data_IF_124956470724
#
_entry.id   IF_124956470724
#
_cell.length_a   1.000
_cell.length_b   1.000
_cell.length_c   1.000
_cell.angle_alpha   90.00
_cell.angle_beta   90.00
_cell.angle_gamma   90.00
#
_symmetry.space_group_name_H-M   'P 1'
#
loop_
_entity.id
_entity.type
_entity.pdbx_description
1 polymer ?
#
# COMPACT_ATOMS: atom_id res chain seq x y z
N UNK A 1 1.41 12.17 -9.30
CA UNK A 1 0.57 11.23 -8.24
C UNK A 1 -0.87 11.92 -8.23
N UNK A 2 -1.77 11.80 -8.53
CA UNK A 2 -3.28 11.54 -8.39
C UNK A 2 -3.66 10.87 -7.24
N UNK A 3 -5.14 11.25 -6.28
CA UNK A 3 -5.19 10.43 -5.52
C UNK A 3 -6.67 10.14 -5.76
N UNK A 4 -7.50 9.03 -6.11
CA UNK A 4 -8.75 8.70 -6.22
C UNK A 4 -10.03 9.45 -4.71
N UNK A 5 -9.26 9.09 -4.48
CA UNK A 5 -9.94 9.89 -3.03
C UNK A 5 -9.65 10.84 -2.25
N UNK A 6 -9.13 12.00 -2.56
CA UNK A 6 -7.85 13.21 -1.50
C UNK A 6 -8.67 13.18 0.02
N UNK A 7 -10.27 13.26 -0.19
CA UNK A 7 -10.93 13.36 0.89
C UNK A 7 -10.46 13.01 2.42
N UNK A 8 -10.03 11.35 1.94
CA UNK A 8 -9.37 10.27 2.68
C UNK A 8 -8.08 10.50 3.76
N UNK A 9 -7.27 11.84 3.17
CA UNK A 9 -6.15 12.48 3.63
C UNK A 9 -6.29 13.16 4.87
N UNK A 10 -7.90 13.37 4.89
CA UNK A 10 -8.17 14.23 5.91
C UNK A 10 -7.80 13.54 7.61
N UNK A 11 -8.12 11.56 7.32
CA UNK A 11 -7.77 11.13 8.34
C UNK A 11 -6.48 10.79 8.71
N UNK A 12 -5.34 11.33 7.96
CA UNK A 12 -3.68 10.91 8.95
C UNK A 12 -3.68 11.59 10.02
N UNK A 13 -4.17 12.56 10.45
CA UNK A 13 -4.20 13.53 12.10
C UNK A 13 -4.55 12.18 12.53
N UNK A 14 -5.59 11.19 12.79
CA UNK A 14 -6.14 9.90 13.32
C UNK A 14 -5.54 8.88 13.02
N UNK A 15 -4.24 8.92 12.20
CA UNK A 15 -3.43 7.50 12.07
C UNK A 15 -2.17 7.70 13.78
N UNK A 16 -1.75 9.03 14.19
CA UNK A 16 -1.32 9.62 15.01
C UNK A 16 -1.86 8.81 16.74
N UNK A 17 -3.04 8.58 16.70
CA UNK A 17 -3.50 8.07 17.93
C UNK A 17 -2.62 6.96 18.59
N UNK A 18 -1.72 6.07 18.27
CA UNK A 18 -0.94 5.22 19.03
C UNK A 18 -0.19 5.94 19.76
N UNK A 19 0.37 7.37 19.15
CA UNK A 19 0.92 7.95 19.85
C UNK A 19 1.02 8.54 20.66
N UNK A 20 -0.74 8.72 20.89
CA UNK A 20 -0.93 10.07 21.54
C UNK A 20 -1.10 9.06 23.00
N UNK A 21 -1.97 7.85 22.85
CA UNK A 21 -2.50 7.19 23.76
C UNK A 21 -1.43 6.49 24.73
N UNK A 22 -1.55 6.70 25.99
CA UNK A 22 -0.81 6.04 26.74
C UNK A 22 -1.23 4.52 26.84
N UNK A 23 -0.31 3.84 27.58
CA UNK A 23 -0.70 2.43 27.23
C UNK A 23 -2.01 2.26 28.16
N UNK A 24 -3.25 1.09 27.15
CA UNK A 24 -4.10 0.57 27.97
C UNK A 24 -3.55 -0.20 28.96
N UNK A 25 -2.46 0.15 29.85
CA UNK A 25 -2.34 -1.22 30.92
C UNK A 25 -3.61 -1.52 31.77
N UNK A 26 -4.10 -2.42 31.38
CA UNK A 26 -5.69 -2.51 32.28
C UNK A 26 -5.21 -3.58 33.64
N UNK A 27 -4.10 -4.05 33.62
CA UNK A 27 -3.33 -4.35 35.37
C UNK A 27 -3.40 -3.05 35.82
N UNK A 28 -4.02 -2.99 36.68
CA UNK A 28 -3.90 -2.08 38.29
C UNK A 28 -3.35 -3.20 39.37
N UNK A 29 -1.98 -2.87 39.43
CA UNK A 29 -1.46 -3.84 40.48
C UNK A 29 -1.35 -3.20 42.10
N UNK A 30 -1.78 -3.62 42.38
CA UNK A 30 -1.76 -2.76 43.81
C UNK A 30 -0.67 -2.54 44.76
N UNK A 31 0.68 -2.35 43.87
CA UNK A 31 1.35 -2.35 44.55
C UNK A 31 3.11 -2.15 43.29
N UNK A 32 2.79 -1.44 42.47
CA UNK A 32 3.79 -0.69 41.46
C UNK A 32 5.34 -0.78 41.50
N UNK A 33 5.37 -0.41 42.71
CA UNK A 33 6.90 0.17 43.61
C UNK A 33 7.62 -1.01 43.57
N UNK A 34 7.30 -2.44 43.78
CA UNK A 34 8.45 -3.63 43.80
C UNK A 34 8.77 -4.06 42.50
N UNK A 35 8.08 -3.97 41.66
CA UNK A 35 8.75 -4.38 40.16
C UNK A 35 9.95 -3.45 39.47
N UNK A 36 10.63 -4.11 39.70
CA UNK A 36 11.94 -3.60 38.58
C UNK A 36 11.33 -2.95 37.47
N UNK A 37 12.19 -1.78 37.41
CA UNK A 37 12.08 -1.00 36.36
C UNK A 37 12.44 -1.83 34.83
N UNK A 38 11.77 -2.09 33.75
CA UNK A 38 11.86 -2.68 32.86
C UNK A 38 11.81 -1.51 31.41
N UNK A 39 13.51 -1.07 31.40
CA UNK A 39 13.61 -0.22 30.05
C UNK A 39 13.31 -0.79 28.78
N UNK A 40 13.46 -1.43 28.38
CA UNK A 40 13.91 -2.58 27.40
C UNK A 40 12.62 -2.62 27.27
N UNK A 41 11.96 -3.41 27.90
CA UNK A 41 9.77 -3.31 27.64
C UNK A 41 9.47 -1.98 27.31
N UNK A 42 9.85 -0.90 27.82
CA UNK A 42 9.74 0.64 27.16
C UNK A 42 9.84 0.85 25.98
N UNK A 43 10.95 0.57 25.40
CA UNK A 43 11.27 0.70 24.41
C UNK A 43 10.71 -0.06 23.30
N UNK A 44 10.27 -1.12 23.64
CA UNK A 44 9.05 -2.28 22.39
C UNK A 44 8.05 -1.22 22.48
N UNK A 45 7.68 -1.27 24.04
CA UNK A 45 6.31 -0.54 23.77
C UNK A 45 6.35 0.72 22.58
N UNK A 46 7.08 1.80 22.69
CA UNK A 46 7.37 3.17 22.05
C UNK A 46 7.89 2.38 20.80
N UNK A 47 8.67 1.09 20.02
CA UNK A 47 8.76 0.70 18.59
C UNK A 47 7.17 0.52 18.30
N UNK A 48 6.25 -0.21 18.78
CA UNK A 48 5.02 -0.75 18.83
C UNK A 48 4.55 -0.28 18.15
N UNK A 49 3.97 1.04 19.16
CA UNK A 49 3.30 2.73 18.23
C UNK A 49 4.01 3.30 16.94
N UNK A 50 4.92 3.39 16.97
CA UNK A 50 5.53 3.76 16.05
C UNK A 50 5.17 2.86 14.65
N UNK A 51 5.12 1.42 14.45
CA UNK A 51 4.83 0.46 13.71
C UNK A 51 3.31 0.54 13.05
N UNK A 52 2.19 0.54 14.77
CA UNK A 52 1.06 0.86 14.29
C UNK A 52 0.85 2.46 13.86
N UNK A 53 1.15 3.27 13.96
CA UNK A 53 0.90 4.59 12.96
C UNK A 53 1.49 4.13 11.83
N UNK A 54 2.28 3.54 11.47
CA UNK A 54 2.93 3.46 10.03
C UNK A 54 2.06 2.53 9.12
N UNK A 55 1.62 1.28 10.11
CA UNK A 55 0.32 0.76 9.57
C UNK A 55 -0.85 1.54 8.90
N UNK A 56 -1.58 2.40 10.26
CA UNK A 56 -2.52 3.24 9.89
C UNK A 56 -2.16 4.00 8.95
N UNK A 57 -0.99 4.97 8.67
CA UNK A 57 -0.42 5.57 7.35
C UNK A 57 -0.77 5.20 6.49
N UNK A 58 0.10 3.83 6.00
CA UNK A 58 -0.11 3.47 4.72
C UNK A 58 -1.66 2.92 4.42
N UNK A 59 -2.23 2.00 5.67
CA UNK A 59 -3.89 1.99 4.99
C UNK A 59 -4.54 3.18 4.38
N UNK A 60 -4.45 4.61 4.87
CA UNK A 60 -4.81 6.07 4.39
C UNK A 60 -4.68 6.09 3.23
N UNK A 61 -3.17 6.13 3.23
CA UNK A 61 -2.60 6.29 1.43
C UNK A 61 -2.97 5.36 0.95
N UNK A 62 -2.86 4.17 1.06
CA UNK A 62 -3.71 3.17 -0.04
C UNK A 62 -4.74 2.99 -0.24
N UNK A 63 -5.82 3.67 0.79
CA UNK A 63 -7.15 3.76 0.46
C UNK A 63 -8.05 4.93 -0.26
N UNK A 64 -6.46 6.38 -0.16
CA UNK A 64 -6.49 7.16 -0.98
C UNK A 64 -6.74 7.15 -2.79
N UNK A 65 -6.18 5.74 -3.17
CA UNK A 65 -5.96 5.47 -4.68
C UNK A 65 -4.96 6.25 -4.91
N UNK A 66 -3.52 6.00 -4.49
CA UNK A 66 -2.80 6.96 -5.29
C UNK A 66 -2.43 5.84 -6.96
N UNK A 67 -2.44 7.19 -7.57
CA UNK A 67 -2.08 6.04 -9.23
C UNK A 67 -1.05 7.26 -10.06
N UNK A 68 -0.44 6.94 -10.68
CA UNK A 68 0.34 7.57 -11.89
C UNK A 68 -0.92 8.77 -12.82
N UNK A 69 -1.02 10.04 -13.46
CA UNK A 69 -1.55 9.87 -14.62
C UNK A 69 -1.32 9.54 -15.80
N UNK A 70 -2.04 8.97 -16.36
CA UNK A 70 -1.98 8.60 -17.83
C UNK A 70 -1.29 9.47 -18.63
N UNK A 71 0.20 9.18 -19.08
CA UNK A 71 0.57 9.69 -19.73
C UNK A 71 0.13 9.80 -21.19
N UNK A 72 -0.26 10.66 -21.99
CA UNK A 72 -0.43 9.89 -23.18
C UNK A 72 0.96 11.03 -23.92
N UNK A 73 1.54 9.66 -24.52
CA UNK A 73 2.84 10.46 -25.41
C UNK A 73 2.61 10.81 -26.85
N UNK A 74 2.77 11.47 -27.31
CA UNK A 74 2.76 12.02 -28.86
C UNK A 74 3.95 11.22 -29.35
N UNK A 75 3.79 10.60 -30.33
CA UNK A 75 5.24 9.91 -30.61
C UNK A 75 4.46 10.65 -32.14
N UNK A 76 5.18 11.38 -32.73
CA UNK A 76 5.14 12.27 -34.24
C UNK A 76 6.43 11.29 -35.12
N UNK A 77 5.42 10.47 -35.78
CA UNK A 77 6.72 9.82 -36.32
C UNK A 77 7.00 10.47 -37.94
N UNK A 78 7.20 11.11 -38.04
CA UNK A 78 7.75 11.95 -39.36
C UNK A 78 8.12 10.53 -40.39
N UNK A 79 7.47 10.14 -40.87
CA UNK A 79 7.93 8.98 -42.13
C UNK A 79 8.38 7.45 -41.87
N UNK A 80 7.41 7.59 -40.79
CA UNK A 80 7.42 5.71 -40.16
C UNK A 80 7.00 4.90 -40.72
N UNK A 81 7.88 4.15 -41.04
CA UNK A 81 7.55 2.42 -41.89
C UNK A 81 7.26 1.75 -40.18
N UNK A 82 5.68 1.74 -40.85
CA UNK A 82 4.90 0.34 -39.33
C UNK A 82 5.44 -0.82 -40.07
N UNK A 83 6.83 -1.43 -39.78
CA UNK A 83 7.20 -2.90 -39.30
C UNK A 83 6.53 -3.72 -38.86
N UNK A 84 4.85 -4.53 -39.34
CA UNK A 84 4.37 -5.56 -38.87
C UNK A 84 5.10 -6.75 -39.23
N UNK A 85 5.90 -7.35 -38.17
CA UNK A 85 6.37 -8.67 -38.16
C UNK A 85 5.44 -9.73 -37.75
N UNK A 86 4.93 -10.34 -38.71
CA UNK A 86 3.76 -11.48 -38.23
C UNK A 86 4.74 -13.01 -38.29
N UNK A 87 4.63 -13.64 -36.67
CA UNK A 87 5.20 -14.53 -36.60
C UNK A 87 4.64 -16.52 -37.52
N UNK A 88 5.40 -16.56 -37.80
CA UNK A 88 4.29 -17.72 -38.63
C UNK A 88 4.88 -19.13 -38.40
N UNK A 89 5.41 -19.17 -36.98
CA UNK A 89 5.63 -20.37 -36.42
C UNK A 89 4.74 -21.51 -36.03
N UNK A 90 4.65 -22.91 -35.97
CA UNK A 90 3.51 -23.68 -36.22
C UNK A 90 3.05 -23.72 -34.30
N UNK A 91 3.84 -23.12 -34.18
CA UNK A 91 3.03 -22.70 -32.25
C UNK A 91 2.13 -21.88 -32.37
N UNK A 92 1.77 -21.01 -33.13
CA UNK A 92 0.71 -19.86 -33.72
C UNK A 92 -0.48 -20.77 -34.59
N UNK A 93 -0.21 -21.97 -34.69
CA UNK A 93 -1.17 -22.58 -35.08
C UNK A 93 -2.74 -23.15 -34.40
N UNK A 94 -2.32 -23.14 -33.04
CA UNK A 94 -3.57 -23.25 -32.13
C UNK A 94 -4.39 -22.17 -32.17
N UNK A 95 -5.44 -23.10 -32.04
CA UNK A 95 -6.68 -22.30 -32.09
C UNK A 95 -7.20 -21.36 -30.99
N UNK A 96 -6.53 -20.06 -30.62
CA UNK A 96 -6.90 -19.83 -29.30
C UNK A 96 -8.77 -19.37 -28.96
N UNK A 97 -9.58 -19.52 -29.71
CA UNK A 97 -11.29 -19.91 -29.69
C UNK A 97 -10.81 -21.23 -30.00
N UNK A 98 -11.68 -22.06 -28.79
CA UNK A 98 -12.04 -23.42 -28.26
C UNK A 98 -12.70 -24.14 -29.98
N UNK A 99 -12.28 -24.89 -30.10
CA UNK A 99 -12.71 -26.14 -30.69
C UNK A 99 -14.56 -26.44 -31.38
N UNK A 100 -15.13 -25.52 -32.08
CA UNK A 100 -16.48 -25.69 -32.23
C UNK A 100 -16.67 -27.31 -33.16
N UNK A 101 -16.51 -28.18 -32.02
CA UNK A 101 -16.69 -29.52 -32.61
C UNK A 101 -18.16 -30.01 -31.95
N UNK A 102 -19.00 -29.61 -33.37
CA UNK A 102 -20.45 -30.38 -33.42
C UNK A 102 -20.14 -31.82 -34.35
#
# INVERSE_FOLDING_TARGET
MTFSFPWVLWFIPLAFIPLLFKDASLQYYSWNEMIPKDRLSKIIAVILKFIATLILLMIIIGLSGPHSLQREIEKIGIGAQIALVLDRSASMDDPFAGNDQS
#
